data_IF_508540153310
#
_entry.id   IF_508540153310
#
_cell.length_a   1.000
_cell.length_b   1.000
_cell.length_c   1.000
_cell.angle_alpha   90.00
_cell.angle_beta   90.00
_cell.angle_gamma   90.00
#
_symmetry.space_group_name_H-M   'P 1'
#
loop_
_entity.id
_entity.type
_entity.pdbx_description
1 polymer ?
#
# COMPACT_ATOMS: atom_id res chain seq x y z
N UNK A 1 -3.33 -31.42 0.59
CA UNK A 1 -3.85 -31.60 -1.10
C UNK A 1 -4.06 -30.28 -1.29
N UNK A 2 -3.35 -28.86 -1.77
CA UNK A 2 -3.85 -27.88 -2.59
C UNK A 2 -4.34 -28.18 -3.52
N UNK A 3 -6.23 -27.93 -3.48
CA UNK A 3 -7.01 -27.72 -4.24
C UNK A 3 -7.00 -25.99 -4.54
N UNK A 4 -6.47 -25.60 -5.78
CA UNK A 4 -6.59 -24.42 -6.16
C UNK A 4 -8.23 -23.75 -6.33
N UNK A 5 -8.41 -23.24 -5.81
CA UNK A 5 -9.57 -22.22 -6.02
C UNK A 5 -10.02 -21.88 -7.14
N UNK A 6 -10.72 -22.35 -8.09
CA UNK A 6 -11.01 -21.68 -9.43
C UNK A 6 -12.16 -20.94 -9.40
N UNK A 7 -11.94 -19.60 -9.92
CA UNK A 7 -12.94 -18.53 -10.16
C UNK A 7 -13.04 -18.00 -11.24
N UNK A 8 -14.30 -17.92 -11.54
CA UNK A 8 -14.32 -16.53 -12.82
C UNK A 8 -14.73 -15.30 -12.61
N UNK A 9 -14.45 -13.88 -12.92
CA UNK A 9 -13.80 -12.73 -12.91
C UNK A 9 -15.02 -11.72 -13.68
N UNK A 10 -16.05 -11.06 -13.70
CA UNK A 10 -16.58 -10.27 -14.45
C UNK A 10 -16.40 -8.49 -14.05
N UNK A 11 -16.23 -7.73 -14.50
CA UNK A 11 -15.96 -6.51 -14.51
C UNK A 11 -16.55 -5.75 -15.52
N UNK A 12 -17.36 -4.45 -14.62
CA UNK A 12 -18.31 -3.42 -16.11
C UNK A 12 -17.92 -2.08 -15.43
N UNK A 13 -16.95 -1.36 -16.44
CA UNK A 13 -16.43 0.21 -16.07
C UNK A 13 -17.04 0.87 -16.85
N UNK A 14 -18.01 2.44 -16.22
CA UNK A 14 -18.13 3.55 -16.71
C UNK A 14 -17.34 4.91 -15.87
N UNK A 15 -17.18 5.50 -16.98
CA UNK A 15 -15.96 6.84 -16.49
C UNK A 15 -17.29 7.64 -17.02
N UNK A 16 -17.24 8.83 -16.42
CA UNK A 16 -17.47 10.28 -16.33
C UNK A 16 -16.63 11.59 -16.13
N UNK A 17 -16.80 12.78 -17.08
CA UNK A 17 -16.04 13.80 -16.44
C UNK A 17 -17.08 14.72 -16.94
N UNK A 18 -17.10 15.81 -15.96
CA UNK A 18 -17.64 16.82 -16.20
C UNK A 18 -16.84 17.95 -15.43
N UNK A 19 -16.77 19.71 -15.92
CA UNK A 19 -16.35 20.81 -15.50
C UNK A 19 -17.19 21.66 -14.89
N UNK A 20 -17.06 22.51 -13.96
CA UNK A 20 -17.94 23.61 -13.38
C UNK A 20 -17.13 24.89 -13.49
N UNK A 21 -17.45 25.55 -13.92
CA UNK A 21 -16.75 27.14 -13.65
C UNK A 21 -17.35 28.14 -12.83
N UNK A 22 -16.66 28.28 -12.01
CA UNK A 22 -17.31 29.18 -10.70
C UNK A 22 -16.22 30.70 -10.94
N UNK A 23 -17.09 31.26 -10.71
CA UNK A 23 -16.31 33.20 -10.45
C UNK A 23 -15.42 33.04 -9.61
N UNK A 24 -14.90 32.06 -8.88
CA UNK A 24 -13.13 32.14 -8.20
C UNK A 24 -12.61 31.69 -9.45
N UNK A 25 -11.10 32.10 -8.83
CA UNK A 25 -10.01 31.96 -9.73
C UNK A 25 -9.71 30.76 -9.99
N UNK A 26 -10.11 29.75 -9.96
CA UNK A 26 -10.05 27.98 -9.85
C UNK A 26 -11.05 27.67 -11.04
N UNK A 27 -10.52 26.71 -12.08
CA UNK A 27 -11.58 25.75 -12.53
C UNK A 27 -11.56 24.10 -11.83
N UNK A 28 -12.63 23.66 -11.25
CA UNK A 28 -13.28 22.58 -10.87
C UNK A 28 -13.63 21.35 -12.13
N UNK A 29 -12.68 20.41 -11.89
CA UNK A 29 -12.83 19.24 -13.22
C UNK A 29 -13.25 17.93 -12.06
N UNK A 30 -14.49 17.45 -12.20
CA UNK A 30 -14.73 16.68 -11.42
C UNK A 30 -14.85 14.75 -12.58
N UNK A 31 -14.06 14.25 -12.50
CA UNK A 31 -12.97 12.59 -12.79
C UNK A 31 -13.93 11.66 -11.59
N UNK A 32 -13.84 10.50 -12.75
CA UNK A 32 -14.22 9.26 -12.03
C UNK A 32 -14.90 8.26 -12.44
N UNK A 33 -15.45 7.49 -11.78
CA UNK A 33 -16.22 5.76 -12.82
C UNK A 33 -17.06 5.31 -11.50
N UNK A 34 -18.09 4.58 -12.22
CA UNK A 34 -18.57 3.16 -11.42
C UNK A 34 -18.05 2.20 -12.20
N UNK A 35 -17.84 1.33 -11.00
CA UNK A 35 -16.99 0.15 -11.29
C UNK A 35 -18.13 -0.79 -10.42
N UNK A 36 -18.27 -2.33 -11.07
CA UNK A 36 -18.63 -3.44 -10.66
C UNK A 36 -17.93 -4.83 -11.18
N UNK A 37 -17.60 -5.46 -9.67
CA UNK A 37 -16.48 -6.57 -9.67
C UNK A 37 -17.22 -7.59 -8.98
N UNK A 38 -17.90 -8.85 -9.78
CA UNK A 38 -18.15 -9.94 -9.58
C UNK A 38 -17.21 -11.00 -9.70
N UNK A 39 -16.89 -12.12 -8.78
CA UNK A 39 -15.91 -13.03 -8.51
C UNK A 39 -16.89 -14.62 -8.17
N UNK A 40 -17.29 -14.99 -9.00
CA UNK A 40 -18.00 -16.71 -8.49
C UNK A 40 -16.96 -17.82 -8.52
N UNK A 41 -17.44 -18.80 -7.69
CA UNK A 41 -16.41 -20.06 -7.15
C UNK A 41 -16.73 -20.96 -8.13
N UNK A 42 -16.10 -21.42 -9.12
CA UNK A 42 -16.03 -23.01 -10.28
C UNK A 42 -16.19 -24.14 -8.90
N UNK A 43 -15.68 -24.12 -8.29
CA UNK A 43 -15.96 -25.83 -7.39
C UNK A 43 -16.91 -24.88 -6.48
N UNK A 44 -17.78 -26.15 -6.13
CA UNK A 44 -18.55 -26.06 -4.90
C UNK A 44 -18.42 -25.70 -3.75
N UNK A 45 -19.17 -24.51 -3.10
CA UNK A 45 -20.68 -24.46 -3.27
C UNK A 45 -21.22 -23.60 -4.48
N UNK A 46 -19.98 -23.15 -5.34
CA UNK A 46 -20.38 -22.19 -6.45
C UNK A 46 -20.98 -20.55 -5.61
N UNK A 47 -20.25 -20.32 -4.16
CA UNK A 47 -21.07 -19.28 -4.22
C UNK A 47 -20.05 -17.73 -4.78
N UNK A 48 -20.81 -16.55 -4.47
CA UNK A 48 -20.17 -15.87 -5.02
C UNK A 48 -19.38 -15.32 -4.06
N UNK A 49 -17.57 -15.27 -4.02
CA UNK A 49 -16.73 -14.91 -3.48
C UNK A 49 -16.49 -13.01 -2.95
N UNK A 50 -16.66 -12.65 -4.18
CA UNK A 50 -16.88 -10.90 -4.50
C UNK A 50 -18.30 -10.77 -5.28
N UNK A 51 -18.53 -9.26 -4.99
CA UNK A 51 -19.41 -8.81 -5.33
C UNK A 51 -19.74 -7.35 -4.91
N UNK A 52 -18.48 -6.53 -5.54
CA UNK A 52 -18.30 -5.36 -4.79
C UNK A 52 -18.71 -4.10 -6.07
N UNK A 53 -19.09 -3.00 -5.54
CA UNK A 53 -19.80 -2.38 -6.13
C UNK A 53 -18.69 -0.89 -5.73
N UNK A 54 -18.12 -0.23 -6.59
CA UNK A 54 -17.15 1.09 -6.71
C UNK A 54 -17.69 2.29 -6.96
N UNK A 55 -18.10 3.48 -6.05
CA UNK A 55 -17.78 4.72 -6.88
C UNK A 55 -16.42 5.42 -6.81
N UNK A 56 -16.02 5.92 -7.35
CA UNK A 56 -14.51 6.66 -7.59
C UNK A 56 -14.92 7.70 -7.65
N UNK A 57 -14.71 9.11 -6.40
CA UNK A 57 -14.42 10.25 -7.54
C UNK A 57 -13.29 11.55 -7.00
N UNK A 58 -12.79 11.72 -8.71
CA UNK A 58 -11.63 12.61 -8.58
C UNK A 58 -11.61 14.03 -8.70
N UNK A 59 -12.06 15.00 -7.78
CA UNK A 59 -11.90 16.15 -8.48
C UNK A 59 -10.82 17.03 -8.53
N UNK A 60 -10.51 17.34 -9.03
CA UNK A 60 -9.52 18.38 -9.03
C UNK A 60 -9.49 19.78 -9.35
N UNK A 61 -8.79 20.52 -8.74
CA UNK A 61 -8.75 21.94 -8.72
C UNK A 61 -7.22 22.34 -9.84
N UNK A 62 -7.88 23.47 -10.65
CA UNK A 62 -6.49 24.21 -11.37
C UNK A 62 -6.67 25.86 -10.99
N UNK A 63 -5.74 26.05 -11.10
CA UNK A 63 -4.92 27.90 -11.02
C UNK A 63 -4.07 27.95 -11.29
N UNK A 64 -3.31 29.78 -12.02
CA UNK A 64 -2.04 29.86 -12.37
C UNK A 64 -0.83 29.26 -11.45
N UNK A 65 -1.23 28.88 -10.17
CA UNK A 65 0.40 28.04 -9.99
C UNK A 65 0.18 27.07 -8.64
N UNK A 66 -1.32 26.43 -8.53
CA UNK A 66 -1.54 25.48 -7.52
C UNK A 66 -2.70 24.47 -8.30
N UNK A 67 -2.53 23.42 -7.58
CA UNK A 67 -2.91 22.45 -7.93
C UNK A 67 -3.80 21.71 -6.91
N UNK A 68 -4.97 21.19 -7.21
CA UNK A 68 -5.44 20.33 -5.85
C UNK A 68 -5.93 18.91 -6.69
N UNK A 69 -5.93 18.33 -5.91
CA UNK A 69 -6.62 16.41 -6.04
C UNK A 69 -7.09 16.25 -4.68
N UNK A 70 -7.74 14.99 -5.20
CA UNK A 70 -8.73 14.36 -3.74
C UNK A 70 -8.92 13.31 -4.60
N UNK A 71 -8.64 11.96 -4.32
CA UNK A 71 -9.93 11.04 -4.42
C UNK A 71 -10.21 10.17 -3.27
N UNK A 72 -11.23 9.73 -3.56
CA UNK A 72 -12.64 9.19 -2.66
C UNK A 72 -13.01 8.29 -3.58
N UNK A 73 -13.26 6.68 -2.55
CA UNK A 73 -13.47 5.64 -2.83
C UNK A 73 -14.63 5.47 -1.99
N UNK A 74 -16.19 4.96 -2.56
CA UNK A 74 -17.05 4.37 -1.83
C UNK A 74 -17.24 3.30 -2.12
N UNK A 75 -17.18 2.02 -1.84
CA UNK A 75 -17.34 0.85 -1.68
C UNK A 75 -18.43 0.17 -1.33
N UNK A 76 -19.04 -0.89 -2.25
CA UNK A 76 -20.32 -1.97 -1.54
C UNK A 76 -19.89 -3.49 -1.66
N UNK A 77 -19.71 -4.00 -1.08
CA UNK A 77 -19.24 -5.50 -0.90
C UNK A 77 -20.07 -6.27 -0.17
N UNK A 78 -21.38 -7.17 -0.73
CA UNK A 78 -22.65 -7.46 0.21
C UNK A 78 -21.95 -9.38 0.93
N UNK A 79 -20.90 -9.51 -0.57
CA UNK A 79 -20.36 -10.66 -0.22
C UNK A 79 -19.06 -10.66 0.82
N UNK A 80 -18.92 -9.86 1.06
CA UNK A 80 -17.38 -9.42 1.80
C UNK A 80 -17.93 -9.68 3.12
N UNK A 81 -17.04 -9.06 4.37
CA UNK A 81 -17.26 -9.21 5.91
C UNK A 81 -17.54 -7.63 5.95
N UNK A 82 -16.62 -6.61 5.15
CA UNK A 82 -17.32 -5.30 5.28
C UNK A 82 -18.41 -4.68 3.96
N UNK A 83 -19.63 -4.87 4.27
CA UNK A 83 -20.49 -4.53 3.67
C UNK A 83 -20.44 -2.69 3.08
N UNK A 84 -19.75 -1.73 3.66
CA UNK A 84 -19.60 -1.04 3.11
C UNK A 84 -18.59 -0.26 3.56
N UNK A 85 -17.47 0.23 2.32
CA UNK A 85 -16.30 1.04 2.91
C UNK A 85 -15.99 2.44 2.05
N UNK A 86 -15.60 3.35 2.91
CA UNK A 86 -15.64 4.81 2.44
C UNK A 86 -13.79 5.04 2.50
N UNK A 87 -12.65 5.20 1.81
CA UNK A 87 -12.04 5.49 1.68
C UNK A 87 -11.35 6.82 1.00
N UNK A 88 -10.63 7.87 1.81
CA UNK A 88 -10.14 9.07 1.02
C UNK A 88 -8.42 8.45 0.78
N UNK A 89 -8.25 8.18 -0.70
CA UNK A 89 -7.08 7.36 -1.32
C UNK A 89 -5.84 8.53 -1.15
N UNK A 90 -6.74 10.01 -1.89
CA UNK A 90 -5.37 11.12 -2.03
C UNK A 90 -6.14 12.23 -1.39
N UNK A 91 -5.57 13.08 -1.05
CA UNK A 91 -5.65 14.69 -1.00
C UNK A 91 -4.49 15.30 -0.82
N UNK A 92 -4.09 15.77 -1.66
CA UNK A 92 -2.88 17.09 -1.95
C UNK A 92 -3.25 17.92 -2.33
N UNK A 93 -2.45 18.97 -2.37
CA UNK A 93 -2.33 20.22 -3.58
C UNK A 93 -0.51 20.59 -3.32
N UNK A 94 -0.69 20.82 -4.59
CA UNK A 94 0.53 21.39 -5.51
C UNK A 94 0.29 22.30 -5.57
N UNK A 95 1.79 22.92 -5.14
CA UNK A 95 2.32 24.66 -5.51
C UNK A 95 3.26 24.55 -6.21
N UNK A 96 3.51 25.21 -7.27
CA UNK A 96 4.58 25.04 -8.11
C UNK A 96 5.17 26.98 -8.17
N UNK A 97 6.18 26.49 -8.80
CA UNK A 97 6.93 27.80 -9.28
C UNK A 97 8.14 27.85 -9.72
N UNK A 98 9.16 28.79 -10.11
CA UNK A 98 9.88 28.51 -11.89
C UNK A 98 11.04 27.64 -11.15
N UNK A 99 11.43 27.17 -9.62
CA UNK A 99 12.72 26.24 -9.54
C UNK A 99 12.58 25.37 -8.27
N UNK A 100 10.91 25.34 -7.70
CA UNK A 100 10.69 24.69 -6.93
C UNK A 100 9.26 24.49 -6.91
N UNK A 101 8.93 22.78 -6.94
CA UNK A 101 7.64 22.13 -6.75
C UNK A 101 7.06 21.66 -5.28
N UNK A 102 5.97 22.47 -4.72
CA UNK A 102 5.62 21.57 -3.59
C UNK A 102 4.70 20.62 -3.56
N UNK A 103 4.37 19.67 -3.34
CA UNK A 103 3.16 19.04 -3.30
C UNK A 103 2.95 18.16 -1.67
N UNK A 104 2.25 19.03 -0.61
CA UNK A 104 1.58 18.72 0.77
C UNK A 104 0.10 17.74 0.96
N UNK A 105 -0.21 16.63 1.60
CA UNK A 105 -0.79 15.77 1.55
C UNK A 105 -1.06 14.61 1.72
N UNK A 106 -1.88 13.98 1.50
CA UNK A 106 -1.94 12.47 1.19
C UNK A 106 -2.11 11.93 -0.65
N UNK A 107 -0.60 11.55 -0.34
CA UNK A 107 -0.65 10.91 -2.09
C UNK A 107 0.39 9.92 -2.14
N UNK A 108 0.54 9.39 -3.31
CA UNK A 108 1.35 8.44 -3.98
C UNK A 108 2.53 8.99 -4.77
N UNK A 109 3.76 8.62 -4.76
CA UNK A 109 4.75 9.03 -5.44
C UNK A 109 5.47 7.61 -5.82
N UNK A 110 5.89 7.57 -7.36
CA UNK A 110 6.30 6.40 -7.77
C UNK A 110 7.74 6.35 -8.88
N UNK A 111 8.75 6.17 -8.19
CA UNK A 111 10.02 5.85 -8.30
C UNK A 111 10.45 5.13 -9.10
N UNK A 112 10.27 4.19 -9.29
CA UNK A 112 9.97 2.98 -10.18
C UNK A 112 9.81 3.49 -11.86
N UNK A 113 10.63 2.87 -12.36
CA UNK A 113 10.11 2.83 -13.94
C UNK A 113 10.21 0.86 -14.18
N UNK A 114 8.92 0.73 -14.23
CA UNK A 114 9.00 -0.56 -14.53
C UNK A 114 7.40 -0.88 -14.45
N UNK A 115 6.94 -1.71 -15.71
CA UNK A 115 5.86 -2.77 -16.07
C UNK A 115 5.64 -3.41 -15.15
N UNK A 116 4.82 -3.52 -14.03
CA UNK A 116 4.57 -4.93 -12.88
C UNK A 116 5.02 -5.00 -12.22
N UNK A 117 6.58 -4.36 -11.87
CA UNK A 117 7.45 -4.81 -10.73
C UNK A 117 7.49 -3.48 -9.84
N UNK A 118 7.70 -3.75 -8.79
CA UNK A 118 7.51 -2.67 -8.00
C UNK A 118 9.24 -3.07 -7.13
N UNK A 119 10.26 -2.41 -8.44
CA UNK A 119 11.89 -2.33 -7.51
C UNK A 119 12.12 -1.49 -6.94
N UNK A 120 12.23 0.00 -7.62
CA UNK A 120 12.34 0.95 -7.05
C UNK A 120 11.22 1.69 -6.39
N UNK A 121 10.16 1.06 -6.61
CA UNK A 121 8.56 1.89 -5.96
C UNK A 121 8.58 1.04 -4.89
N UNK A 122 9.02 1.77 -3.63
CA UNK A 122 9.51 1.37 -2.06
C UNK A 122 8.47 2.86 -1.03
N UNK A 123 7.98 3.81 -2.10
CA UNK A 123 8.07 4.98 -1.15
C UNK A 123 6.62 4.92 -0.25
N UNK A 124 5.69 4.19 -1.09
CA UNK A 124 4.21 3.80 -0.27
C UNK A 124 4.03 2.72 -0.26
N UNK A 125 3.42 2.45 1.07
CA UNK A 125 3.53 0.79 1.09
C UNK A 125 2.10 0.03 0.49
N UNK A 126 1.84 -1.07 0.49
CA UNK A 126 1.41 -1.86 -0.49
C UNK A 126 -0.21 -2.74 0.53
N UNK A 127 -1.13 -2.02 -0.49
CA UNK A 127 -2.58 -3.21 -0.15
C UNK A 127 -2.85 -4.16 -0.97
N UNK A 128 -2.11 -5.07 0.16
CA UNK A 128 -2.34 -6.91 -0.67
C UNK A 128 -3.52 -7.19 -0.20
N UNK A 129 -4.53 -7.11 0.57
CA UNK A 129 -5.48 -7.58 0.92
C UNK A 129 -6.21 -8.22 -0.20
N UNK A 130 -6.13 -7.95 -1.50
CA UNK A 130 -6.92 -8.43 -2.72
C UNK A 130 -6.10 -8.75 -3.65
N UNK A 131 -4.30 -9.26 -3.61
CA UNK A 131 -3.65 -8.99 -4.23
C UNK A 131 -3.79 -9.73 -5.52
N UNK A 132 -4.73 -10.39 -5.90
CA UNK A 132 -4.91 -11.08 -7.12
C UNK A 132 -5.78 -10.21 -8.08
N UNK A 133 -6.70 -9.49 -7.27
CA UNK A 133 -7.61 -8.76 -7.94
C UNK A 133 -7.66 -7.53 -8.10
N UNK A 134 -6.86 -7.04 -7.60
CA UNK A 134 -6.39 -5.48 -7.46
C UNK A 134 -5.76 -4.64 -8.47
N UNK A 135 -5.85 -3.68 -9.02
CA UNK A 135 -4.95 -2.65 -10.16
C UNK A 135 -3.78 -2.13 -9.70
N UNK A 136 -2.76 -2.41 -9.99
CA UNK A 136 -1.44 -1.97 -9.92
C UNK A 136 -1.61 -0.37 -9.03
N UNK A 137 -2.31 0.19 -9.95
CA UNK A 137 -2.66 1.72 -9.47
C UNK A 137 -3.66 1.62 -8.19
N UNK A 138 -4.07 0.96 -8.11
CA UNK A 138 -4.81 0.47 -6.78
C UNK A 138 -4.35 0.05 -5.21
N UNK A 139 -2.95 -0.82 -5.27
CA UNK A 139 -2.60 -1.45 -5.01
C UNK A 139 -1.68 -0.27 -4.02
N UNK A 140 -1.09 0.23 -4.39
CA UNK A 140 -0.08 1.33 -3.45
C UNK A 140 -1.36 1.79 -2.69
N UNK A 141 -0.42 2.22 -0.93
CA UNK A 141 -1.65 3.24 -0.29
C UNK A 141 -0.87 4.46 0.03
N UNK A 142 -1.64 5.15 -0.50
CA UNK A 142 -0.81 6.79 0.03
C UNK A 142 -0.84 6.76 1.17
N UNK A 143 0.48 7.58 1.34
CA UNK A 143 0.89 8.46 2.44
C UNK A 143 0.92 9.91 2.63
N UNK A 144 0.22 10.57 3.43
CA UNK A 144 0.85 11.80 4.60
C UNK A 144 2.38 12.15 4.25
N UNK A 145 2.74 13.18 3.20
CA UNK A 145 3.77 13.59 3.13
C UNK A 145 3.94 15.21 2.70
N UNK A 146 4.86 15.66 2.84
CA UNK A 146 5.92 16.28 2.18
C UNK A 146 6.76 16.10 1.25
N UNK A 147 6.27 16.39 -0.25
CA UNK A 147 7.11 16.13 -1.57
C UNK A 147 7.80 17.29 -1.85
N UNK A 148 8.50 17.68 -2.06
CA UNK A 148 9.68 18.65 -2.43
C UNK A 148 10.65 18.79 -3.93
N UNK A 149 10.32 19.02 -4.77
CA UNK A 149 11.21 18.95 -6.10
C UNK A 149 11.73 20.05 -6.29
N UNK A 150 12.89 20.09 -6.31
CA UNK A 150 14.11 21.13 -7.01
C UNK A 150 14.48 21.18 -8.05
N UNK A 151 14.84 22.23 -9.29
CA UNK A 151 14.82 22.01 -10.21
C UNK A 151 16.37 22.85 -10.41
N UNK A 152 17.40 22.68 -11.22
CA UNK A 152 18.59 23.38 -11.61
C UNK A 152 18.96 23.04 -12.87
N UNK A 153 18.68 23.60 -13.97
CA UNK A 153 18.90 23.69 -15.09
C UNK A 153 18.72 22.05 -15.57
N UNK A 154 19.29 21.08 -16.03
CA UNK A 154 19.01 19.72 -16.34
C UNK A 154 19.09 18.62 -15.29
N UNK A 155 19.09 19.33 -14.03
CA UNK A 155 18.90 18.18 -13.00
C UNK A 155 18.00 18.96 -12.02
N UNK A 156 17.29 17.62 -11.11
CA UNK A 156 16.58 17.97 -10.05
C UNK A 156 16.51 16.98 -9.24
N UNK A 157 16.10 17.35 -7.74
CA UNK A 157 16.55 16.82 -6.42
C UNK A 157 14.82 17.05 -5.91
N UNK A 158 14.55 15.80 -5.57
CA UNK A 158 12.80 15.79 -5.23
C UNK A 158 13.43 14.80 -3.45
N UNK A 159 12.72 15.80 -2.57
CA UNK A 159 12.80 15.17 -1.26
C UNK A 159 11.57 14.97 -0.51
N UNK A 160 11.68 14.18 0.15
CA UNK A 160 10.49 13.43 0.47
C UNK A 160 10.61 13.42 2.08
N UNK A 161 9.45 13.63 3.10
CA UNK A 161 9.28 13.70 4.46
C UNK A 161 7.52 13.16 4.72
N UNK A 162 8.30 11.91 5.66
CA UNK A 162 6.55 11.19 5.33
C UNK A 162 6.63 11.18 7.42
N UNK A 163 5.71 12.06 7.75
CA UNK A 163 5.77 11.72 9.56
C UNK A 163 4.75 10.98 9.46
N UNK A 164 4.13 9.79 8.55
CA UNK A 164 3.15 8.97 8.84
C UNK A 164 3.84 7.54 8.69
N UNK A 165 3.99 6.41 9.47
CA UNK A 165 3.67 5.10 9.46
C UNK A 165 2.77 4.70 9.03
N UNK A 166 2.61 3.54 7.87
CA UNK A 166 1.63 2.67 7.14
C UNK A 166 2.18 1.39 7.07
N UNK A 167 2.30 0.27 7.58
CA UNK A 167 2.18 -1.10 7.41
C UNK A 167 1.79 -1.45 6.27
N UNK A 168 2.38 -2.31 5.12
CA UNK A 168 1.74 -3.37 4.55
C UNK A 168 0.61 -3.53 5.08
N UNK A 169 -0.41 -3.99 4.46
CA UNK A 169 -1.78 -4.29 4.58
C UNK A 169 -2.12 -5.56 3.65
N UNK A 170 -2.45 -6.94 5.07
CA UNK A 170 -2.78 -8.07 4.74
C UNK A 170 -3.72 -8.61 4.99
N UNK A 171 -4.51 -9.11 4.43
CA UNK A 171 -5.73 -9.94 5.08
C UNK A 171 -5.04 -11.30 4.82
N UNK A 172 -5.09 -11.60 6.38
CA UNK A 172 -5.26 -13.23 7.00
C UNK A 172 -6.42 -14.26 7.16
N UNK A 173 -7.53 -13.41 6.86
CA UNK A 173 -8.72 -13.99 6.93
C UNK A 173 -9.43 -13.83 5.20
N UNK A 174 -10.27 -14.80 5.04
CA UNK A 174 -11.28 -14.99 4.07
C UNK A 174 -10.53 -15.33 2.97
N UNK A 175 -11.31 -15.77 1.24
CA UNK A 175 -10.70 -16.25 0.08
C UNK A 175 -9.56 -16.07 -0.37
N UNK A 176 -8.84 -14.63 -0.19
CA UNK A 176 -7.93 -14.11 -0.72
C UNK A 176 -6.28 -13.80 0.19
N UNK A 177 -6.74 -14.40 1.61
CA UNK A 177 -6.07 -14.48 2.35
C UNK A 177 -4.63 -15.12 2.20
N UNK A 178 -3.59 -14.45 2.98
CA UNK A 178 -2.34 -14.84 2.86
C UNK A 178 -2.43 -16.37 4.41
N UNK A 179 -2.75 -16.77 4.27
CA UNK A 179 -2.65 -17.90 5.38
C UNK A 179 -1.41 -17.84 5.97
N UNK A 180 -1.78 -17.78 7.69
CA UNK A 180 -0.72 -18.25 8.68
C UNK A 180 -0.93 -19.24 9.14
N UNK A 181 0.64 -19.81 9.87
CA UNK A 181 0.62 -21.15 10.55
C UNK A 181 -0.33 -21.09 11.70
N UNK A 182 -0.95 -21.75 12.29
CA UNK A 182 -1.60 -21.51 13.45
C UNK A 182 -1.13 -22.44 14.73
N UNK A 183 -0.24 -23.28 14.46
CA UNK A 183 0.59 -24.04 15.18
C UNK A 183 2.51 -24.26 14.09
N UNK A 184 3.29 -24.24 15.05
CA UNK A 184 4.87 -24.71 14.95
C UNK A 184 4.50 -26.36 15.48
N UNK A 185 5.44 -27.50 14.63
CA UNK A 185 5.39 -28.61 15.06
C UNK A 185 7.03 -28.83 15.51
N UNK A 186 7.24 -29.33 16.61
CA UNK A 186 8.71 -29.39 17.16
C UNK A 186 9.00 -30.53 17.18
N UNK A 187 9.90 -31.06 16.72
CA UNK A 187 10.63 -32.78 16.58
C UNK A 187 11.83 -32.76 17.69
N UNK A 188 11.53 -33.45 18.69
CA UNK A 188 12.34 -33.54 19.52
C UNK A 188 13.26 -34.61 19.35
N UNK A 189 14.46 -34.55 19.50
CA UNK A 189 15.59 -35.81 18.96
C UNK A 189 15.94 -36.28 20.63
N UNK A 190 16.45 -37.43 21.05
CA UNK A 190 16.38 -38.43 19.96
C UNK A 190 15.23 -39.25 19.86
N UNK A 191 14.32 -38.83 20.14
CA UNK A 191 12.86 -39.83 20.30
C UNK A 191 12.05 -38.79 18.49
N UNK A 192 12.38 -39.24 17.63
CA UNK A 192 12.17 -38.77 16.71
C UNK A 192 10.66 -39.60 16.14
N UNK A 193 9.75 -39.55 17.19
CA UNK A 193 8.47 -40.35 17.36
C UNK A 193 7.58 -39.27 18.09
N UNK A 194 7.89 -38.10 18.66
CA UNK A 194 7.04 -37.48 19.51
C UNK A 194 7.65 -36.00 18.62
N UNK A 195 5.99 -35.56 18.01
CA UNK A 195 5.49 -34.29 17.63
C UNK A 195 4.88 -33.33 18.57
N UNK A 196 5.28 -31.88 19.01
CA UNK A 196 4.83 -31.22 19.83
C UNK A 196 4.62 -29.97 18.80
N UNK A 197 3.13 -29.93 18.69
CA UNK A 197 2.44 -28.77 18.32
C UNK A 197 2.48 -27.60 19.17
N UNK A 198 3.08 -26.71 19.06
CA UNK A 198 2.68 -25.09 20.09
C UNK A 198 1.55 -24.26 19.32
N UNK A 199 0.83 -23.78 19.66
CA UNK A 199 0.00 -22.67 19.13
C UNK A 199 0.71 -21.32 19.09
N UNK A 200 0.54 -20.91 18.16
CA UNK A 200 1.37 -19.75 17.49
C UNK A 200 0.18 -18.54 17.96
N UNK A 201 0.27 -17.52 19.05
CA UNK A 201 -0.34 -16.55 19.08
C UNK A 201 0.33 -15.10 18.54
N UNK A 202 -0.52 -14.71 17.28
CA UNK A 202 -0.29 -13.36 17.31
C UNK A 202 -0.20 -12.73 17.70
N UNK A 203 0.39 -11.34 18.20
CA UNK A 203 0.13 -10.11 19.27
C UNK A 203 -0.52 -8.97 17.83
N UNK A 204 -1.07 -8.47 18.67
CA UNK A 204 -1.37 -6.64 17.98
C UNK A 204 -0.30 -6.10 17.23
N UNK A 205 -0.61 -5.24 16.26
CA UNK A 205 0.87 -4.45 15.83
C UNK A 205 0.56 -3.22 16.23
N UNK A 206 1.51 -2.66 17.23
CA UNK A 206 0.91 -1.09 17.78
C UNK A 206 1.83 -0.15 16.77
N UNK A 207 1.16 0.87 15.93
CA UNK A 207 1.64 1.57 15.29
C UNK A 207 1.41 2.89 15.62
N UNK A 208 2.93 3.38 15.87
CA UNK A 208 3.21 4.59 16.83
C UNK A 208 2.56 5.50 15.73
N UNK A 209 1.99 6.70 16.58
CA UNK A 209 1.28 8.39 16.37
C UNK A 209 1.94 9.42 15.03
N UNK A 210 1.87 9.68 14.21
CA UNK A 210 2.48 10.41 13.40
C UNK A 210 3.28 11.05 14.36
N UNK A 211 4.39 11.36 13.80
CA UNK A 211 5.36 12.20 14.42
C UNK A 211 6.63 12.56 13.52
N UNK A 212 7.09 14.11 13.36
CA UNK A 212 8.33 14.53 12.83
C UNK A 212 9.37 13.85 13.43
N UNK A 213 9.86 13.21 14.52
CA UNK A 213 10.73 12.27 14.94
C UNK A 213 10.91 11.29 14.66
N UNK A 214 9.72 10.70 14.29
CA UNK A 214 9.54 9.27 13.40
C UNK A 214 9.45 9.58 11.68
N UNK A 215 9.42 10.24 11.36
CA UNK A 215 9.28 10.59 9.86
C UNK A 215 10.08 9.99 8.99
N UNK A 216 9.51 9.27 8.14
CA UNK A 216 10.54 8.53 7.12
C UNK A 216 10.75 9.32 6.05
N UNK A 217 12.19 9.46 5.25
CA UNK A 217 12.51 10.80 4.47
C UNK A 217 13.35 10.17 3.28
N UNK A 218 13.31 10.41 1.82
CA UNK A 218 13.86 10.14 0.70
C UNK A 218 14.40 11.00 -0.33
N UNK A 219 15.17 10.68 -0.56
CA UNK A 219 15.74 11.85 -1.53
C UNK A 219 16.04 11.07 -2.94
N UNK A 220 15.84 11.26 -4.32
CA UNK A 220 15.72 11.34 -5.67
C UNK A 220 17.02 12.13 -6.35
N UNK A 221 18.00 11.88 -6.90
CA UNK A 221 18.23 13.41 -7.85
C UNK A 221 18.38 12.45 -8.85
N UNK A 222 18.07 13.55 -9.86
CA UNK A 222 18.13 12.67 -11.36
C UNK A 222 18.99 14.08 -11.97
N UNK A 223 19.39 13.03 -13.08
CA UNK A 223 20.23 14.03 -14.06
C UNK A 223 20.39 13.70 -15.60
N UNK A 224 20.95 14.95 -16.46
CA UNK A 224 21.36 14.27 -17.90
C UNK A 224 22.80 13.95 -18.26
N UNK A 225 23.04 12.81 -18.56
CA UNK A 225 24.51 12.82 -18.43
C UNK A 225 24.59 11.74 -19.43
N UNK A 226 25.72 12.28 -20.42
CA UNK A 226 25.98 11.79 -21.21
C UNK A 226 25.03 11.12 -22.81
N UNK A 227 23.78 11.89 -22.96
CA UNK A 227 22.96 10.96 -23.45
C UNK A 227 22.04 9.90 -22.51
N UNK A 228 22.36 9.76 -21.51
CA UNK A 228 21.42 9.44 -21.03
C UNK A 228 20.72 9.92 -19.39
N UNK A 229 19.38 9.66 -19.16
CA UNK A 229 18.53 9.95 -17.58
C UNK A 229 18.67 8.84 -16.67
N UNK A 230 19.37 9.88 -16.21
CA UNK A 230 20.16 9.02 -14.80
C UNK A 230 19.18 9.42 -13.22
N UNK A 231 19.18 8.75 -12.99
CA UNK A 231 18.36 8.68 -11.17
C UNK A 231 19.00 8.16 -9.86
N UNK A 232 19.53 8.78 -9.23
CA UNK A 232 20.00 8.25 -7.80
C UNK A 232 18.71 8.54 -6.77
N UNK A 233 18.33 7.48 -5.79
CA UNK A 233 17.66 7.36 -4.71
C UNK A 233 18.48 6.55 -3.81
N UNK A 234 17.76 6.97 -2.68
CA UNK A 234 18.18 7.22 -1.11
C UNK A 234 16.59 6.90 -0.33
N UNK A 235 16.61 6.10 0.01
CA UNK A 235 15.59 5.95 1.13
C UNK A 235 15.80 5.63 2.80
N UNK A 236 15.61 6.64 3.63
CA UNK A 236 15.57 5.93 5.29
C UNK A 236 14.03 5.75 5.65
N UNK A 237 13.78 4.48 5.66
CA UNK A 237 11.97 4.63 6.00
C UNK A 237 12.22 2.85 6.91
N UNK A 238 10.96 2.40 7.42
CA UNK A 238 10.84 1.15 7.83
C UNK A 238 10.14 0.34 7.14
N UNK A 239 11.03 -0.91 7.46
CA UNK A 239 9.82 -2.07 6.90
C UNK A 239 8.83 -2.21 6.76
N UNK A 240 7.71 -1.92 5.73
CA UNK A 240 6.42 -1.69 5.50
C UNK A 240 5.58 -3.29 5.77
N UNK A 241 6.77 -4.75 5.24
CA UNK A 241 6.56 -5.84 6.40
C UNK A 241 6.27 -6.28 7.76
N UNK A 242 5.90 -6.36 8.94
CA UNK A 242 5.98 -6.96 10.11
C UNK A 242 6.92 -8.00 10.10
N UNK A 243 8.09 -7.98 10.82
CA UNK A 243 8.85 -8.84 11.03
C UNK A 243 8.77 -9.03 12.46
N UNK A 244 8.50 -10.72 12.85
CA UNK A 244 7.95 -11.02 13.87
C UNK A 244 8.97 -11.72 14.91
N UNK A 245 9.34 -10.68 16.35
CA UNK A 245 10.05 -11.53 17.30
C UNK A 245 9.11 -12.84 17.40
N UNK A 246 10.04 -13.61 18.18
CA UNK A 246 9.28 -15.11 18.72
C UNK A 246 9.70 -15.31 20.30
N UNK A 247 8.81 -15.45 21.27
CA UNK A 247 8.67 -15.52 22.77
C UNK A 247 8.06 -17.04 23.17
N UNK A 248 8.58 -17.95 23.45
CA UNK A 248 8.38 -19.23 23.80
C UNK A 248 7.61 -19.05 25.17
N UNK A 249 6.29 -19.39 25.28
CA UNK A 249 5.68 -19.39 26.15
C UNK A 249 5.36 -21.04 27.15
N UNK A 250 5.90 -20.78 28.12
CA UNK A 250 5.83 -22.33 28.67
C UNK A 250 5.19 -22.81 30.35
N UNK A 251 4.57 -23.58 30.45
CA UNK A 251 3.54 -23.70 31.32
C UNK A 251 4.14 -23.78 33.08
N UNK A 252 3.19 -24.67 33.83
CA UNK A 252 3.42 -24.51 35.33
C UNK A 252 4.72 -25.15 35.12
N UNK A 253 5.34 -26.29 34.79
CA UNK A 253 6.52 -27.28 34.59
C UNK A 253 7.27 -26.47 33.89
N UNK A 254 7.53 -25.35 33.10
CA UNK A 254 8.61 -24.84 32.51
C UNK A 254 8.48 -25.70 30.95
N UNK A 255 7.78 -26.72 30.37
CA UNK A 255 7.32 -27.19 29.49
C UNK A 255 7.07 -26.12 27.69
N UNK A 256 7.32 -25.63 26.97
CA UNK A 256 7.13 -24.69 26.00
C UNK A 256 5.54 -25.51 25.45
N UNK A 257 4.77 -24.70 25.91
CA UNK A 257 2.78 -24.57 25.70
C UNK A 257 2.83 -23.60 24.49
N UNK A 258 3.35 -22.79 24.03
CA UNK A 258 3.19 -21.74 22.36
C UNK A 258 4.16 -20.84 22.38
N UNK A 259 3.91 -20.19 21.64
CA UNK A 259 5.02 -19.37 20.82
C UNK A 259 3.92 -17.82 20.92
N UNK A 260 4.54 -16.94 21.35
CA UNK A 260 3.91 -15.08 21.03
C UNK A 260 4.91 -14.94 19.84
N UNK A 261 4.12 -13.98 19.21
CA UNK A 261 4.53 -13.41 18.34
C UNK A 261 4.44 -11.76 18.25
N UNK A 262 5.24 -10.95 18.31
CA UNK A 262 5.36 -9.47 18.20
C UNK A 262 5.88 -9.39 16.85
N UNK A 263 4.82 -8.53 16.30
CA UNK A 263 5.40 -7.60 14.75
C UNK A 263 6.08 -6.50 15.47
N UNK A 264 7.12 -5.79 14.39
CA UNK A 264 8.01 -5.22 14.19
C UNK A 264 8.22 -4.70 12.78
N UNK A 265 8.76 -2.93 12.92
CA UNK A 265 8.74 -2.41 11.89
C UNK A 265 10.25 -1.61 11.85
N UNK A 266 11.36 -2.66 11.43
CA UNK A 266 12.96 -1.99 12.04
C UNK A 266 12.80 -0.31 10.56
N UNK A 267 14.08 0.17 11.38
CA UNK A 267 14.54 0.97 9.94
C UNK A 267 15.69 0.13 8.96
N UNK A 268 15.25 0.53 7.50
CA UNK A 268 16.06 0.17 6.84
C UNK A 268 17.04 1.64 6.18
N UNK A 269 17.32 1.47 5.12
CA UNK A 269 18.19 2.00 3.98
C UNK A 269 18.19 1.34 3.11
N UNK A 270 17.85 2.13 2.08
CA UNK A 270 17.89 1.51 0.47
C UNK A 270 18.39 2.40 -0.31
N UNK A 271 18.85 1.98 -1.32
CA UNK A 271 19.60 2.88 -2.08
C UNK A 271 19.45 2.20 -3.37
N UNK A 272 19.38 3.16 -4.46
CA UNK A 272 18.18 2.92 -5.85
C UNK A 272 19.16 3.52 -7.16
N UNK A 273 19.09 3.10 -8.54
CA UNK A 273 19.68 3.69 -9.69
C UNK A 273 18.60 3.14 -10.62
N UNK A 274 18.10 4.42 -11.46
CA UNK A 274 17.39 3.89 -12.64
C UNK A 274 18.11 4.67 -13.50
N UNK A 275 18.36 4.09 -14.87
CA UNK A 275 18.74 4.54 -16.03
C UNK A 275 17.71 4.70 -16.98
N UNK A 276 17.40 5.41 -17.70
CA UNK A 276 16.80 5.23 -19.63
C UNK A 276 17.69 5.66 -20.55
#
# INVERSE_FOLDING_TARGET
MNRRIKGISIVFVLIFSFSVYTDIFAQVEFHGFVRNHSVFRIDKPNDAMLLRNRLRLNPELYGDNIYGFASLDILNDPAGENKTLTDLREAYLDIYSSFVDLRIGKQQVVWGKADGYFINDIVNPLDLSYFLLQDFDDIRMATTMINTKIHIGNQSLEVLMIPEFKPMKINYKGYWAFQRPDSIDLLVYPINSVVISLPMYYQPDEIAKKSLRKAEYGFKFNTFLLGTDLSLIFLKIREDKAVFFKQIVTDDNGLPSGVNLFPSHPWIDFYGLNFS
#
